data_IF_050117861082
#
_entry.id   IF_050117861082
#
_cell.length_a   1.000
_cell.length_b   1.000
_cell.length_c   1.000
_cell.angle_alpha   90.00
_cell.angle_beta   90.00
_cell.angle_gamma   90.00
#
_symmetry.space_group_name_H-M   'P 1'
#
loop_
_entity.id
_entity.type
_entity.pdbx_description
1 polymer ?
#
# COMPACT_ATOMS: atom_id res chain seq x y z
N UNK A 1 -44.89 27.93 -14.94
CA UNK A 1 -45.14 26.48 -15.08
C UNK A 1 -44.34 26.29 -16.48
N UNK A 2 -43.71 27.29 -17.46
CA UNK A 2 -42.35 27.10 -18.47
C UNK A 2 -41.24 26.71 -17.73
N UNK A 3 -40.49 27.43 -16.21
CA UNK A 3 -39.36 27.26 -15.71
C UNK A 3 -39.03 25.97 -15.22
N UNK A 4 -40.29 25.30 -14.66
CA UNK A 4 -40.38 23.79 -14.14
C UNK A 4 -39.97 23.09 -15.65
N UNK A 5 -40.70 22.72 -16.80
CA UNK A 5 -39.94 22.41 -17.74
C UNK A 5 -38.22 22.40 -18.27
N UNK A 6 -38.04 23.50 -17.94
CA UNK A 6 -36.24 23.56 -18.75
C UNK A 6 -35.61 22.86 -17.57
N UNK A 7 -35.91 22.87 -15.63
CA UNK A 7 -35.27 21.99 -15.37
C UNK A 7 -35.37 20.76 -14.95
N UNK A 8 -36.43 20.07 -15.31
CA UNK A 8 -36.95 19.23 -16.11
C UNK A 8 -36.00 18.22 -17.21
N UNK A 9 -36.01 19.00 -18.05
CA UNK A 9 -35.04 18.82 -19.37
C UNK A 9 -33.84 18.84 -18.74
N UNK A 10 -33.42 19.56 -17.96
CA UNK A 10 -31.90 19.84 -17.94
C UNK A 10 -31.39 18.49 -17.05
N UNK A 11 -32.15 18.19 -15.88
CA UNK A 11 -32.09 16.91 -15.18
C UNK A 11 -32.32 15.55 -16.33
N UNK A 12 -32.98 15.58 -16.67
CA UNK A 12 -32.92 14.14 -17.84
C UNK A 12 -31.55 14.75 -18.93
N UNK A 13 -30.92 15.47 -19.39
CA UNK A 13 -29.73 15.69 -19.95
C UNK A 13 -28.93 15.30 -19.51
N UNK A 14 -29.09 16.03 -17.65
CA UNK A 14 -27.59 15.06 -16.77
C UNK A 14 -27.55 13.72 -16.57
N UNK A 15 -29.07 12.93 -16.52
CA UNK A 15 -29.24 11.70 -15.79
C UNK A 15 -28.92 10.64 -17.25
N UNK A 16 -28.82 11.42 -18.66
CA UNK A 16 -28.40 10.72 -19.82
C UNK A 16 -27.41 10.55 -19.89
N UNK A 17 -26.60 11.96 -19.12
CA UNK A 17 -24.89 12.12 -19.36
C UNK A 17 -24.23 10.82 -18.54
N UNK A 18 -24.89 10.65 -17.26
CA UNK A 18 -24.28 9.97 -16.27
C UNK A 18 -24.43 8.23 -16.64
N UNK A 19 -24.91 7.66 -17.66
CA UNK A 19 -25.20 6.53 -18.05
C UNK A 19 -24.02 6.12 -19.23
N UNK A 20 -23.58 7.50 -19.77
CA UNK A 20 -22.34 6.84 -20.45
C UNK A 20 -21.31 6.49 -19.81
N UNK A 21 -21.34 6.89 -18.48
CA UNK A 21 -19.86 6.62 -17.52
C UNK A 21 -20.04 5.08 -16.80
N UNK A 22 -20.91 4.40 -17.13
CA UNK A 22 -21.35 2.91 -16.65
C UNK A 22 -21.08 1.93 -17.40
N UNK A 23 -20.77 2.17 -19.05
CA UNK A 23 -20.32 1.27 -19.94
C UNK A 23 -18.42 1.22 -19.88
N UNK A 24 -17.82 0.60 -19.01
CA UNK A 24 -16.31 -0.34 -18.73
C UNK A 24 -15.50 0.33 -20.33
N UNK A 25 -14.67 0.58 -20.17
CA UNK A 25 -13.13 0.68 -20.99
C UNK A 25 -12.85 2.85 -21.46
N UNK A 26 -13.21 3.33 -20.83
CA UNK A 26 -12.85 4.76 -20.41
C UNK A 26 -11.42 4.71 -20.61
N UNK A 27 -10.94 4.46 -19.93
CA UNK A 27 -9.47 5.12 -19.02
C UNK A 27 -8.44 4.92 -20.13
N UNK A 28 -8.30 3.87 -20.99
CA UNK A 28 -6.98 3.78 -21.81
C UNK A 28 -6.02 4.85 -22.86
N UNK A 29 -7.27 5.86 -23.48
CA UNK A 29 -6.38 6.50 -24.82
C UNK A 29 -6.33 7.98 -23.70
N UNK A 30 -6.80 8.45 -23.04
CA UNK A 30 -6.82 9.70 -22.76
C UNK A 30 -5.65 10.02 -21.52
N UNK A 31 -5.24 9.02 -20.79
CA UNK A 31 -3.61 9.38 -19.67
C UNK A 31 -2.43 8.89 -21.00
N UNK A 32 -2.76 9.08 -22.23
CA UNK A 32 -1.33 8.22 -22.65
C UNK A 32 -0.49 9.02 -22.89
N UNK A 33 -0.38 10.72 -22.73
CA UNK A 33 0.86 11.20 -22.79
C UNK A 33 1.22 10.95 -21.25
N UNK A 34 0.64 11.00 -20.15
CA UNK A 34 1.10 10.93 -18.50
C UNK A 34 1.71 9.65 -18.30
N UNK A 35 1.37 8.48 -18.66
CA UNK A 35 2.19 7.42 -19.02
C UNK A 35 3.78 7.35 -18.85
N UNK A 36 4.40 8.16 -20.13
CA UNK A 36 5.61 8.48 -20.11
C UNK A 36 6.48 8.51 -19.21
N UNK A 37 5.77 10.07 -18.67
CA UNK A 37 6.04 11.20 -17.61
C UNK A 37 6.13 10.13 -16.52
N UNK A 38 5.54 9.46 -15.83
CA UNK A 38 6.03 8.65 -15.11
C UNK A 38 7.43 8.03 -14.68
N UNK A 39 7.96 7.52 -15.48
CA UNK A 39 9.20 7.09 -15.80
C UNK A 39 10.20 7.94 -15.82
N UNK A 40 9.86 9.50 -15.72
CA UNK A 40 10.63 10.31 -15.58
C UNK A 40 10.82 11.19 -14.19
N UNK A 41 9.87 10.52 -13.21
CA UNK A 41 9.45 10.64 -11.76
C UNK A 41 10.02 9.33 -11.24
N UNK A 42 9.92 8.47 -11.80
CA UNK A 42 10.02 7.01 -10.78
C UNK A 42 11.38 6.60 -10.64
N UNK A 43 11.87 6.67 -8.84
CA UNK A 43 13.20 5.73 -8.50
C UNK A 43 13.36 4.27 -8.52
N UNK A 44 13.33 3.61 -9.61
CA UNK A 44 13.17 2.40 -9.82
C UNK A 44 14.80 1.54 -8.76
N UNK A 45 15.81 2.13 -8.63
CA UNK A 45 17.23 2.23 -8.46
C UNK A 45 17.88 1.34 -9.23
N UNK A 46 18.01 -0.02 -8.64
CA UNK A 46 18.99 -1.07 -9.51
C UNK A 46 17.53 -1.64 -10.23
N UNK A 47 17.07 -1.27 -11.19
CA UNK A 47 16.55 -1.54 -12.34
C UNK A 47 16.07 -0.29 -13.19
N UNK A 48 14.96 -0.54 -14.69
CA UNK A 48 14.49 -0.19 -15.41
C UNK A 48 13.07 -0.13 -15.36
N UNK A 49 12.69 1.63 -15.19
CA UNK A 49 11.51 1.85 -15.36
C UNK A 49 10.89 1.39 -16.91
N UNK A 50 9.38 0.84 -16.68
CA UNK A 50 8.68 0.75 -17.88
C UNK A 50 7.34 0.79 -16.97
N UNK A 51 6.80 1.63 -18.28
CA UNK A 51 5.27 1.94 -17.84
C UNK A 51 3.92 0.83 -18.08
N UNK A 52 3.29 0.42 -17.50
CA UNK A 52 2.59 -0.59 -17.04
C UNK A 52 1.19 -0.47 -17.35
N UNK A 53 0.25 -0.44 -17.84
CA UNK A 53 -0.99 -0.53 -17.56
C UNK A 53 -1.82 -1.44 -16.41
N UNK A 54 -1.18 -2.94 -16.25
CA UNK A 54 -1.36 -3.69 -15.45
C UNK A 54 -0.69 -3.75 -13.93
N UNK A 55 -0.46 -2.47 -13.62
CA UNK A 55 0.03 -2.19 -12.24
C UNK A 55 -0.58 -1.18 -11.69
N UNK A 56 -0.70 -1.13 -10.40
CA UNK A 56 -1.64 -0.03 -9.37
C UNK A 56 -1.17 1.70 -9.59
N UNK A 57 0.53 1.49 -9.73
CA UNK A 57 0.99 3.00 -10.18
C UNK A 57 1.39 3.35 -12.01
N UNK A 58 0.84 2.62 -12.65
CA UNK A 58 0.59 2.59 -14.52
C UNK A 58 2.73 2.59 -14.47
N UNK A 59 3.49 1.89 -13.81
CA UNK A 59 4.74 1.69 -13.91
C UNK A 59 5.05 0.42 -13.42
N UNK A 60 5.95 -0.15 -13.60
CA UNK A 60 6.75 -1.60 -13.19
C UNK A 60 8.11 -1.43 -13.03
N UNK A 61 8.97 -1.33 -11.97
CA UNK A 61 10.48 -1.56 -11.86
C UNK A 61 11.26 -3.37 -12.22
N UNK A 62 11.59 -3.18 -13.85
CA UNK A 62 12.38 -3.95 -14.72
C UNK A 62 13.82 -4.00 -13.41
N UNK A 63 13.88 -5.34 -12.32
CA UNK A 63 15.27 -5.02 -11.60
C UNK A 63 15.79 -5.99 -12.33
N UNK A 64 17.44 -5.50 -12.13
CA UNK A 64 18.40 -6.42 -12.12
C UNK A 64 18.64 -7.74 -11.65
N UNK A 65 19.38 -8.49 -11.93
CA UNK A 65 19.82 -10.11 -11.54
C UNK A 65 20.04 -10.08 -10.38
N UNK A 66 19.08 -10.74 -9.49
CA UNK A 66 19.69 -10.63 -8.17
C UNK A 66 18.69 -9.75 -7.33
N UNK A 67 17.83 -9.14 -7.78
CA UNK A 67 17.10 -7.75 -7.44
C UNK A 67 15.64 -8.01 -7.92
N UNK A 68 14.75 -7.48 -6.47
CA UNK A 68 13.35 -7.74 -6.97
C UNK A 68 12.70 -6.40 -6.39
N UNK A 69 11.59 -5.92 -7.22
CA UNK A 69 10.93 -5.06 -6.77
C UNK A 69 9.97 -4.86 -4.78
N UNK A 70 10.44 -4.26 -4.62
CA UNK A 70 9.41 -3.75 -3.01
C UNK A 70 8.29 -3.58 -3.43
N UNK A 71 7.19 -4.13 -2.34
CA UNK A 71 6.18 -3.94 -2.23
C UNK A 71 5.50 -2.60 -1.25
N UNK A 72 6.70 -1.95 -0.71
CA UNK A 72 6.74 -1.05 0.03
C UNK A 72 6.94 -0.42 -0.63
N UNK A 73 6.22 1.39 -0.12
CA UNK A 73 5.76 2.68 -0.78
C UNK A 73 6.85 3.19 -1.16
N UNK A 74 8.39 2.73 -1.62
CA UNK A 74 9.32 3.33 -2.51
C UNK A 74 9.34 2.56 -3.91
N UNK A 75 8.61 1.58 -4.12
CA UNK A 75 8.45 0.42 -4.99
C UNK A 75 9.59 0.03 -6.07
N UNK A 76 11.08 0.74 -5.17
CA UNK A 76 12.63 0.16 -5.62
C UNK A 76 12.51 -0.91 -5.78
N UNK A 77 14.02 -1.35 -6.86
CA UNK A 77 14.13 -2.68 -6.57
C UNK A 77 15.48 -2.69 -5.10
N UNK A 78 14.84 -3.91 -4.76
CA UNK A 78 15.92 -4.08 -2.83
C UNK A 78 16.73 -5.75 -3.43
N UNK A 79 18.23 -5.68 -2.82
CA UNK A 79 18.45 -6.92 -2.84
C UNK A 79 17.57 -8.38 -2.58
N UNK A 80 17.08 -9.03 -3.06
CA UNK A 80 16.66 -10.41 -3.18
C UNK A 80 17.29 -10.97 -1.94
N UNK A 81 16.26 -11.43 -1.06
CA UNK A 81 16.78 -12.78 -0.31
C UNK A 81 17.31 -13.85 -0.83
N UNK A 82 18.45 -14.22 -0.02
CA UNK A 82 19.52 -15.02 -0.60
C UNK A 82 18.48 -16.45 -0.66
N UNK A 83 18.06 -17.15 -1.42
CA UNK A 83 17.22 -18.56 -1.86
C UNK A 83 17.55 -19.79 -0.49
N UNK A 84 18.34 -19.57 0.27
CA UNK A 84 18.55 -19.95 1.91
C UNK A 84 17.79 -19.46 2.80
N UNK A 85 17.38 -17.78 2.75
CA UNK A 85 17.04 -17.77 4.05
C UNK A 85 14.79 -17.64 3.38
N UNK A 86 14.77 -18.17 2.87
CA UNK A 86 13.05 -17.93 2.59
C UNK A 86 12.42 -19.50 3.16
N UNK A 87 13.36 -20.67 2.93
CA UNK A 87 13.14 -21.65 3.48
C UNK A 87 13.38 -22.10 4.80
N UNK A 88 14.45 -21.54 5.93
CA UNK A 88 13.78 -21.90 7.07
C UNK A 88 13.31 -20.54 7.93
N UNK A 89 13.19 -19.38 7.76
CA UNK A 89 11.70 -18.57 8.17
C UNK A 89 10.47 -19.20 8.29
N UNK A 90 10.14 -20.15 7.14
CA UNK A 90 8.90 -20.08 6.70
C UNK A 90 8.21 -21.25 7.52
N UNK A 91 9.03 -22.13 8.22
CA UNK A 91 8.75 -23.23 8.93
C UNK A 91 7.55 -23.49 10.24
N UNK A 92 8.30 -22.36 10.45
CA UNK A 92 7.92 -22.28 12.44
C UNK A 92 7.24 -21.03 13.09
N UNK A 93 6.75 -20.30 12.10
CA UNK A 93 6.72 -18.69 12.65
C UNK A 93 4.94 -18.83 12.14
N UNK A 94 3.61 -18.77 13.20
CA UNK A 94 2.36 -18.62 12.99
C UNK A 94 2.45 -17.36 12.11
N UNK A 95 2.36 -16.90 10.78
CA UNK A 95 1.82 -15.19 9.92
C UNK A 95 1.12 -14.94 10.45
N UNK A 96 0.50 -15.44 11.59
CA UNK A 96 -0.62 -14.66 12.49
C UNK A 96 -0.45 -13.91 14.02
N UNK A 97 0.94 -14.45 14.06
CA UNK A 97 1.57 -14.38 15.46
C UNK A 97 1.27 -12.68 15.57
N UNK A 98 1.06 -12.03 16.94
CA UNK A 98 0.28 -10.21 16.98
C UNK A 98 2.50 -9.66 17.08
N UNK A 99 3.05 -10.75 17.77
CA UNK A 99 4.38 -9.84 18.35
C UNK A 99 5.43 -10.00 17.02
N UNK A 100 5.01 -10.44 15.77
CA UNK A 100 5.91 -10.54 14.23
C UNK A 100 5.83 -9.42 14.26
N UNK A 101 4.65 -8.60 13.97
CA UNK A 101 4.22 -7.29 13.14
C UNK A 101 4.41 -5.99 14.89
N UNK A 102 4.47 -5.88 16.10
CA UNK A 102 4.17 -5.01 16.53
C UNK A 102 5.46 -5.11 17.63
N UNK A 103 6.10 -3.52 17.03
CA UNK A 103 6.70 -2.88 17.64
C UNK A 103 6.75 -2.30 19.22
N UNK A 104 7.17 -2.66 19.74
CA UNK A 104 7.01 -2.02 21.53
C UNK A 104 7.64 -1.03 22.17
N UNK A 105 8.37 -0.57 21.13
CA UNK A 105 9.57 0.54 21.29
C UNK A 105 10.78 -0.31 22.79
N UNK A 106 10.77 0.82 23.93
CA UNK A 106 11.54 0.43 25.09
C UNK A 106 10.66 -0.49 25.94
N UNK A 107 9.76 -1.68 25.03
CA UNK A 107 8.85 -2.67 25.63
C UNK A 107 9.30 -4.30 25.22
N UNK A 108 9.11 -4.94 25.88
CA UNK A 108 8.31 -6.53 25.19
C UNK A 108 7.27 -6.68 24.79
N UNK A 109 7.16 -6.97 23.85
CA UNK A 109 5.78 -7.87 23.33
C UNK A 109 5.71 -8.87 23.89
N UNK A 110 4.28 -9.10 24.20
CA UNK A 110 3.34 -10.60 24.85
C UNK A 110 2.22 -10.63 24.16
N UNK A 111 2.20 -11.86 23.49
CA UNK A 111 1.10 -12.39 23.00
C UNK A 111 -0.33 -12.50 23.98
N UNK A 112 -1.41 -11.75 23.71
CA UNK A 112 -2.79 -12.02 24.67
C UNK A 112 -3.53 -13.02 23.91
N UNK A 113 -3.47 -13.23 22.51
CA UNK A 113 -4.75 -14.39 21.79
C UNK A 113 -3.79 -14.04 20.63
N UNK A 114 -4.46 -14.80 19.94
CA UNK A 114 -4.48 -15.58 18.37
C UNK A 114 -3.98 -13.51 17.36
N UNK A 115 -4.59 -12.66 17.73
CA UNK A 115 -4.49 -11.33 16.92
C UNK A 115 -4.35 -10.29 17.62
N UNK A 116 -3.80 -10.51 19.15
CA UNK A 116 -3.89 -9.49 19.97
C UNK A 116 -2.04 -9.57 20.73
N UNK A 117 -1.54 -8.68 21.20
CA UNK A 117 -0.65 -8.23 21.82
C UNK A 117 -0.60 -7.38 22.60
N UNK A 118 0.13 -7.04 24.03
CA UNK A 118 0.15 -5.83 24.59
C UNK A 118 2.08 -5.90 24.75
N UNK A 119 2.52 -4.33 25.07
CA UNK A 119 3.98 -3.86 25.74
C UNK A 119 3.99 -3.73 26.84
N UNK A 120 4.55 -4.51 27.30
CA UNK A 120 5.11 -4.49 28.86
C UNK A 120 6.74 -3.68 28.63
N UNK A 121 6.86 -2.56 29.23
CA UNK A 121 7.66 -1.48 29.13
C UNK A 121 9.29 -1.72 30.54
N UNK A 122 9.96 -1.55 29.90
CA UNK A 122 11.17 -1.43 30.86
C UNK A 122 11.12 -0.21 31.75
N UNK A 123 12.18 -0.25 33.06
CA UNK A 123 12.03 0.56 33.67
C UNK A 123 11.79 2.12 33.12
N UNK A 124 12.01 2.49 33.44
CA UNK A 124 12.16 4.35 32.75
C UNK A 124 10.97 4.47 31.74
N UNK A 125 10.22 3.96 30.98
CA UNK A 125 9.49 3.92 29.90
C UNK A 125 8.34 3.63 29.91
N UNK A 126 7.26 4.38 29.55
CA UNK A 126 5.89 3.74 29.29
C UNK A 126 4.96 3.93 27.93
N UNK A 127 3.98 3.37 28.10
CA UNK A 127 3.16 3.27 27.18
C UNK A 127 2.89 4.48 26.42
N UNK A 128 2.53 4.76 25.06
CA UNK A 128 1.81 6.07 24.46
C UNK A 128 0.31 5.77 25.06
N UNK A 129 -0.51 6.85 25.32
CA UNK A 129 -1.56 7.19 25.93
C UNK A 129 -1.94 6.31 27.20
N UNK A 130 -0.92 5.77 27.81
CA UNK A 130 -1.45 4.56 28.80
C UNK A 130 -1.89 3.50 28.50
N UNK A 131 -1.58 2.55 27.21
CA UNK A 131 -2.32 1.90 27.10
C UNK A 131 -1.18 0.97 26.18
N UNK A 132 -1.35 -0.05 26.34
CA UNK A 132 -0.23 -1.40 26.47
C UNK A 132 -0.62 -2.20 25.03
N UNK A 133 -1.63 -1.53 23.96
CA UNK A 133 -1.43 -2.16 22.82
C UNK A 133 -0.71 -0.66 21.89
N UNK A 134 -0.21 0.20 22.53
CA UNK A 134 0.80 1.16 22.36
C UNK A 134 2.14 0.86 22.41
N UNK A 135 3.00 1.64 21.84
CA UNK A 135 4.51 1.24 21.87
C UNK A 135 5.05 2.27 23.04
N UNK A 136 6.29 1.80 24.00
CA UNK A 136 7.04 1.76 25.05
C UNK A 136 7.55 3.64 24.59
N UNK A 137 7.97 4.48 25.19
CA UNK A 137 8.18 5.56 25.21
C UNK A 137 9.05 6.20 26.39
N UNK A 138 9.93 7.27 26.21
CA UNK A 138 10.65 7.53 27.18
C UNK A 138 10.65 8.90 26.97
N UNK A 139 10.34 10.03 28.02
CA UNK A 139 10.56 11.32 27.58
C UNK A 139 12.30 12.19 27.58
#
# INVERSE_FOLDING_TARGET
MASSAYAIGLLAVLLVLQTWTATSNILPPILSPFFDDVCKVAECGKGTCKPSQNSSFAFVCECDAGWKQSRTLNYSCKEGPSPVQEKEKRANESFFEPCHWADCGGGTCNKTSAFTHRCDCSEGYYNLLNTTAFPCFRE
#
